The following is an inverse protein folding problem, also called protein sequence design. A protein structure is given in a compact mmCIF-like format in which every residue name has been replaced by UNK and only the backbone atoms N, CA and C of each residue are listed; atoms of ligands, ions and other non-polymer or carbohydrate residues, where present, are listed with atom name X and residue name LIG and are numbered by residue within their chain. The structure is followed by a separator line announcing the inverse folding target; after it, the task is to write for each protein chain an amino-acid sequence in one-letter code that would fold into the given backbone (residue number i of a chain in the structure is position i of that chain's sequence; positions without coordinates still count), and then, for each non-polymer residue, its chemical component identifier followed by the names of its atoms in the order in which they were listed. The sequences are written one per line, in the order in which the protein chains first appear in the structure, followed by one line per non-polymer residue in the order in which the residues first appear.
data_IF_354982963260
#
_entry.id   IF_354982963260
#
_cell.length_a   1.000
_cell.length_b   1.000
_cell.length_c   1.000
_cell.angle_alpha   90.00
_cell.angle_beta   90.00
_cell.angle_gamma   90.00
#
_symmetry.space_group_name_H-M   'P 1'
#
loop_
_entity.id
_entity.type
_entity.pdbx_description
1 polymer ?
#
# COMPACT_ATOMS: atom_id res chain seq x y z
N UNK A 1 49.87 -76.22 33.81
CA UNK A 1 49.27 -75.81 32.12
C UNK A 1 49.32 -74.00 32.56
N UNK A 2 50.25 -73.18 31.39
CA UNK A 2 50.54 -71.96 31.37
C UNK A 2 49.52 -71.20 31.64
N UNK A 3 49.56 -69.75 32.32
CA UNK A 3 48.43 -68.52 32.09
C UNK A 3 49.49 -67.91 31.16
N UNK A 4 48.72 -67.56 29.66
CA UNK A 4 49.98 -66.18 28.73
C UNK A 4 50.11 -65.05 29.99
N UNK A 5 51.39 -64.18 29.91
CA UNK A 5 51.64 -62.79 30.20
C UNK A 5 51.22 -61.25 29.13
N UNK A 6 51.37 -60.68 29.49
CA UNK A 6 51.67 -59.27 28.82
C UNK A 6 50.12 -58.70 28.19
N UNK A 7 50.22 -57.17 28.48
CA UNK A 7 50.87 -56.13 29.48
C UNK A 7 49.49 -55.20 30.14
N UNK A 8 50.25 -54.23 31.46
CA UNK A 8 49.55 -53.31 31.43
C UNK A 8 49.35 -51.89 30.71
N UNK A 9 48.33 -51.40 30.53
CA UNK A 9 47.92 -50.26 29.36
C UNK A 9 47.44 -49.18 30.19
N UNK A 10 48.82 -48.46 30.57
CA UNK A 10 48.94 -47.21 30.92
C UNK A 10 47.71 -46.01 30.80
N UNK A 11 47.46 -45.63 32.02
CA UNK A 11 46.24 -44.40 31.69
C UNK A 11 46.59 -43.44 31.03
N UNK A 12 46.75 -42.36 29.85
CA UNK A 12 47.38 -41.03 29.84
C UNK A 12 45.87 -40.07 29.83
N UNK A 13 46.04 -39.71 31.32
CA UNK A 13 45.83 -38.16 31.21
C UNK A 13 46.34 -37.21 30.46
N UNK A 14 46.01 -36.60 29.46
CA UNK A 14 46.20 -35.30 28.59
C UNK A 14 44.67 -34.64 28.38
N UNK A 15 44.87 -33.70 28.28
CA UNK A 15 45.03 -32.33 28.19
C UNK A 15 44.44 -31.74 27.32
N UNK A 16 43.80 -30.74 28.10
CA UNK A 16 42.85 -29.48 27.50
C UNK A 16 43.65 -29.06 26.08
N UNK A 17 43.40 -29.53 24.98
CA UNK A 17 44.38 -28.92 23.66
C UNK A 17 42.80 -28.26 23.34
N UNK A 18 43.50 -26.54 23.25
CA UNK A 18 42.71 -25.89 22.45
C UNK A 18 42.49 -26.26 21.10
N UNK A 19 41.12 -26.38 20.69
CA UNK A 19 41.21 -26.21 18.91
C UNK A 19 39.55 -26.68 19.28
N UNK A 20 38.98 -25.35 18.51
CA UNK A 20 37.42 -25.17 18.54
C UNK A 20 36.80 -23.63 18.85
N UNK A 21 37.63 -22.82 18.17
CA UNK A 21 36.87 -21.46 17.72
C UNK A 21 35.72 -21.82 16.46
N UNK A 22 34.79 -21.76 16.40
CA UNK A 22 33.78 -21.59 15.67
C UNK A 22 32.44 -21.44 16.27
N UNK A 23 32.17 -19.80 16.31
CA UNK A 23 31.04 -18.87 16.71
C UNK A 23 29.55 -19.88 16.14
N UNK A 24 28.95 -20.28 17.07
CA UNK A 24 27.52 -20.45 16.63
C UNK A 24 26.77 -19.16 16.85
N UNK A 25 26.87 -18.08 15.55
CA UNK A 25 26.34 -16.99 15.44
C UNK A 25 24.88 -17.81 14.82
N UNK A 26 23.97 -18.30 15.53
CA UNK A 26 22.55 -18.15 15.47
C UNK A 26 22.37 -17.09 14.85
N UNK A 27 22.47 -17.09 13.22
CA UNK A 27 21.62 -16.23 12.40
C UNK A 27 19.84 -16.27 12.71
N UNK A 28 19.59 -15.20 13.72
CA UNK A 28 18.10 -15.26 13.84
C UNK A 28 17.80 -14.06 12.34
N UNK A 29 17.01 -14.64 11.57
CA UNK A 29 16.62 -13.71 10.90
C UNK A 29 15.25 -13.39 11.49
N UNK A 30 15.30 -12.37 11.90
CA UNK A 30 14.21 -11.71 11.79
C UNK A 30 13.22 -11.32 10.44
N UNK A 31 12.82 -12.66 10.25
CA UNK A 31 11.23 -11.79 9.47
C UNK A 31 10.59 -10.60 9.98
N UNK A 32 10.72 -9.79 10.11
CA UNK A 32 10.03 -8.59 10.72
C UNK A 32 9.13 -8.49 9.33
N UNK A 33 8.05 -9.62 9.56
CA UNK A 33 6.68 -9.25 8.71
C UNK A 33 6.78 -7.25 8.59
N UNK A 34 6.35 -6.51 7.68
CA UNK A 34 6.03 -5.50 7.60
C UNK A 34 4.49 -5.88 7.93
N UNK A 35 3.42 -5.70 8.85
CA UNK A 35 2.31 -5.71 8.86
C UNK A 35 1.61 -4.56 7.67
N UNK A 36 1.29 -4.88 6.64
CA UNK A 36 0.37 -4.02 6.02
C UNK A 36 -0.36 -3.00 6.65
N UNK A 37 -0.62 -1.89 6.26
CA UNK A 37 -1.50 -1.23 7.08
C UNK A 37 -3.24 -2.16 6.41
N UNK A 38 -3.64 -2.29 7.53
CA UNK A 38 -4.92 -2.38 7.96
C UNK A 38 -5.64 -1.60 6.60
N UNK A 39 -6.29 -2.07 5.40
CA UNK A 39 -7.06 -1.43 4.99
C UNK A 39 -8.54 -0.80 5.51
N UNK A 40 -8.80 0.26 5.16
CA UNK A 40 -9.86 1.23 5.49
C UNK A 40 -10.98 0.61 5.77
N UNK A 41 -12.05 0.27 6.46
CA UNK A 41 -13.68 -0.15 5.76
C UNK A 41 -13.99 1.01 4.83
N UNK A 42 -14.25 0.06 3.54
CA UNK A 42 -14.90 0.56 2.59
C UNK A 42 -13.59 1.46 1.43
N UNK A 43 -12.52 1.14 1.39
CA UNK A 43 -11.83 1.68 0.61
C UNK A 43 -11.45 0.71 -0.60
N UNK A 44 -11.19 0.98 -1.87
CA UNK A 44 -11.23 0.30 -2.88
C UNK A 44 -10.48 -0.05 -2.29
N UNK A 45 -10.33 -1.71 -3.04
CA UNK A 45 -9.85 -3.12 -3.57
C UNK A 45 -8.01 -2.70 -4.13
N UNK A 46 -8.11 -1.59 -5.04
CA UNK A 46 -6.77 -1.87 -5.75
C UNK A 46 -6.02 -0.19 -5.14
N UNK A 47 -5.06 -0.13 -5.97
CA UNK A 47 -4.75 1.20 -6.05
C UNK A 47 -4.56 1.27 -7.39
N UNK A 48 -4.38 2.81 -7.86
CA UNK A 48 -4.91 3.14 -9.54
C UNK A 48 -3.57 4.00 -9.95
N UNK A 49 -3.38 3.72 -11.15
CA UNK A 49 -2.27 4.64 -12.32
C UNK A 49 -3.50 5.42 -12.83
N UNK A 50 -3.36 6.89 -12.37
CA UNK A 50 -3.87 7.73 -13.35
C UNK A 50 -3.44 8.46 -14.54
N UNK A 51 -3.68 8.51 -16.04
CA UNK A 51 -3.47 9.04 -17.06
C UNK A 51 -4.34 10.34 -17.46
N UNK A 52 -3.53 11.31 -17.60
CA UNK A 52 -4.36 12.46 -18.22
C UNK A 52 -4.84 12.04 -19.78
N UNK A 53 -6.84 12.35 -19.62
CA UNK A 53 -6.92 12.22 -20.35
C UNK A 53 -6.64 12.89 -21.54
N UNK A 54 -6.24 12.66 -23.07
CA UNK A 54 -5.80 13.52 -23.88
C UNK A 54 -7.18 13.35 -25.43
N UNK A 55 -7.50 14.05 -26.18
CA UNK A 55 -8.78 14.30 -26.74
C UNK A 55 -8.36 13.29 -28.33
N UNK A 56 -8.88 12.18 -28.11
CA UNK A 56 -8.44 11.76 -29.56
C UNK A 56 -9.54 11.35 -30.40
N UNK A 57 -10.92 11.29 -30.01
CA UNK A 57 -12.16 11.68 -30.06
C UNK A 57 -13.62 11.99 -29.53
N UNK A 58 -12.88 12.76 -27.95
CA UNK A 58 -14.01 12.84 -27.11
C UNK A 58 -15.00 13.43 -27.98
N UNK A 59 -16.47 13.17 -27.82
CA UNK A 59 -17.52 13.93 -28.39
C UNK A 59 -17.96 15.05 -26.90
N UNK A 60 -18.03 16.12 -27.30
CA UNK A 60 -18.44 17.46 -26.65
C UNK A 60 -19.19 16.57 -25.66
N UNK A 61 -18.82 16.97 -24.47
CA UNK A 61 -19.34 16.33 -22.83
C UNK A 61 -20.53 17.00 -22.64
N UNK A 62 -21.66 16.61 -23.18
CA UNK A 62 -23.35 17.16 -22.88
C UNK A 62 -22.89 18.19 -21.50
N UNK A 63 -23.60 19.32 -21.30
CA UNK A 63 -23.70 19.84 -20.25
C UNK A 63 -24.26 18.93 -18.82
N UNK A 64 -23.53 18.32 -18.32
CA UNK A 64 -24.12 17.58 -16.97
C UNK A 64 -25.13 18.60 -15.93
N UNK A 65 -26.23 18.59 -15.82
CA UNK A 65 -27.09 19.43 -14.64
C UNK A 65 -26.19 19.59 -13.10
N UNK A 66 -26.67 20.39 -12.40
CA UNK A 66 -25.99 20.40 -11.36
C UNK A 66 -26.06 19.22 -10.55
N UNK A 67 -24.90 18.58 -10.00
CA UNK A 67 -26.08 16.67 -9.07
C UNK A 67 -25.33 17.57 -7.98
N UNK A 68 -25.86 16.83 -6.96
CA UNK A 68 -25.61 16.28 -5.54
C UNK A 68 -24.31 15.66 -5.40
N UNK A 69 -23.18 16.54 -4.72
CA UNK A 69 -22.31 15.24 -4.44
C UNK A 69 -21.92 15.61 -2.68
N UNK A 70 -21.49 14.42 -2.08
CA UNK A 70 -21.02 14.28 -0.71
C UNK A 70 -20.03 14.09 -0.74
N UNK A 71 -18.80 14.39 0.58
CA UNK A 71 -17.78 13.99 1.20
C UNK A 71 -17.76 14.58 2.46
N UNK A 72 -16.70 14.54 2.96
CA UNK A 72 -16.18 14.38 4.52
C UNK A 72 -16.68 15.89 4.69
N UNK A 73 -16.56 17.15 3.91
CA UNK A 73 -16.96 18.02 3.97
C UNK A 73 -18.42 18.53 3.98
N UNK A 74 -19.48 17.71 4.03
CA UNK A 74 -20.84 17.99 3.88
C UNK A 74 -20.99 17.93 2.10
N UNK A 75 -22.41 17.70 2.26
CA UNK A 75 -23.09 17.65 0.94
C UNK A 75 -22.82 19.34 -0.15
N UNK A 76 -22.95 18.93 -1.07
CA UNK A 76 -22.92 19.99 -2.04
C UNK A 76 -23.16 19.69 -3.92
N UNK A 77 -23.51 20.74 -4.06
CA UNK A 77 -23.81 20.81 -5.68
C UNK A 77 -22.87 21.41 -6.53
N UNK A 78 -22.51 20.31 -7.54
CA UNK A 78 -21.52 20.55 -8.45
C UNK A 78 -21.66 20.03 -9.83
N UNK A 79 -20.96 21.51 -10.06
CA UNK A 79 -20.85 21.00 -12.39
C UNK A 79 -19.90 20.43 -12.56
N UNK A 80 -20.33 19.52 -13.50
CA UNK A 80 -19.37 18.41 -13.79
C UNK A 80 -19.34 18.69 -15.00
N UNK A 81 -17.54 19.03 -15.68
CA UNK A 81 -17.64 19.98 -16.93
C UNK A 81 -16.75 18.90 -18.16
N UNK A 82 -15.50 18.23 -17.34
CA UNK A 82 -15.05 17.38 -18.69
C UNK A 82 -14.67 16.30 -17.96
N UNK A 83 -14.02 15.19 -18.31
CA UNK A 83 -13.01 14.33 -18.04
C UNK A 83 -11.65 14.43 -18.20
N UNK A 84 -10.44 14.27 -16.93
CA UNK A 84 -9.38 14.69 -16.97
C UNK A 84 -8.44 13.51 -16.64
N UNK A 85 -8.76 12.62 -15.72
CA UNK A 85 -8.08 11.85 -15.78
C UNK A 85 -8.91 10.43 -16.26
N UNK A 86 -7.84 9.16 -16.55
CA UNK A 86 -8.59 7.51 -16.86
C UNK A 86 -7.56 6.93 -15.99
N UNK A 87 -8.22 6.54 -14.44
CA UNK A 87 -7.40 5.66 -13.60
C UNK A 87 -7.79 4.59 -13.73
N UNK A 88 -6.27 3.38 -14.27
CA UNK A 88 -6.50 1.72 -13.82
C UNK A 88 -6.17 1.42 -12.63
N UNK A 89 -6.76 0.07 -12.32
CA UNK A 89 -5.78 -0.35 -11.26
C UNK A 89 -4.74 -0.50 -11.75
N UNK A 90 -4.04 -0.82 -10.46
CA UNK A 90 -2.81 -0.87 -10.60
C UNK A 90 -2.07 -2.24 -9.47
N UNK A 91 -0.95 -2.65 -9.80
CA UNK A 91 -0.19 -3.07 -8.76
C UNK A 91 0.91 -2.53 -7.92
N UNK A 92 0.62 -2.48 -6.21
CA UNK A 92 2.30 -1.74 -6.03
C UNK A 92 2.73 -2.75 -5.24
N UNK A 93 3.78 -3.52 -4.93
CA UNK A 93 5.08 -4.18 -4.61
C UNK A 93 4.40 -5.57 -4.75
N UNK A 94 4.06 -6.15 -6.22
CA UNK A 94 3.53 -7.25 -6.48
C UNK A 94 2.46 -8.09 -5.66
N UNK A 95 1.55 -6.99 -5.71
CA UNK A 95 0.36 -7.31 -4.57
C UNK A 95 -0.64 -8.07 -5.45
N UNK A 96 -0.35 -8.08 -6.67
CA UNK A 96 -1.51 -7.99 -8.22
C UNK A 96 -2.56 -7.33 -8.06
N UNK A 97 -3.40 -7.20 -8.74
CA UNK A 97 -4.80 -6.34 -9.59
C UNK A 97 -5.49 -7.23 -8.13
N UNK A 98 -6.66 -7.10 -7.63
CA UNK A 98 -7.75 -8.00 -7.09
C UNK A 98 -9.09 -7.49 -7.95
N UNK A 99 -9.38 -6.27 -8.44
CA UNK A 99 -10.53 -5.94 -9.20
C UNK A 99 -9.83 -5.30 -10.70
N UNK A 100 -9.61 -6.11 -11.40
CA UNK A 100 -9.16 -5.30 -12.80
C UNK A 100 -10.58 -4.65 -14.18
N UNK A 101 -11.50 -4.65 -13.64
CA UNK A 101 -12.46 -4.37 -14.44
C UNK A 101 -12.95 -2.78 -14.02
N UNK A 102 -12.78 -2.79 -12.81
CA UNK A 102 -12.61 -1.40 -12.07
C UNK A 102 -11.87 -0.25 -12.55
N UNK A 103 -12.36 0.61 -13.59
CA UNK A 103 -11.32 1.74 -13.78
C UNK A 103 -12.19 3.17 -13.19
N UNK A 104 -11.51 4.03 -12.78
CA UNK A 104 -11.82 5.18 -12.18
C UNK A 104 -11.57 6.49 -13.32
N UNK A 105 -12.76 7.19 -13.89
CA UNK A 105 -13.14 8.30 -14.87
C UNK A 105 -13.06 9.45 -13.55
N UNK A 106 -11.49 10.46 -13.63
CA UNK A 106 -11.64 11.71 -13.35
C UNK A 106 -12.39 12.90 -13.69
N UNK A 107 -13.53 13.46 -13.52
CA UNK A 107 -14.12 14.29 -13.91
C UNK A 107 -13.96 15.57 -12.93
N UNK A 108 -13.66 16.98 -13.98
CA UNK A 108 -13.06 18.14 -13.18
C UNK A 108 -14.69 18.61 -12.87
N UNK A 109 -14.74 19.33 -11.34
CA UNK A 109 -16.45 20.00 -10.91
C UNK A 109 -15.76 21.01 -10.68
N UNK A 110 -17.17 22.17 -10.76
CA UNK A 110 -17.07 23.18 -10.34
C UNK A 110 -18.32 23.32 -9.33
N UNK A 111 -17.34 23.42 -7.60
CA UNK A 111 -18.75 23.80 -7.20
C UNK A 111 -19.38 25.20 -6.81
N UNK A 112 -19.90 25.55 -6.36
CA UNK A 112 -20.29 26.73 -6.36
C UNK A 112 -19.52 27.44 -5.52
N UNK A 113 -19.39 29.10 -5.58
CA UNK A 113 -18.78 30.23 -4.93
C UNK A 113 -18.48 29.90 -3.67
N UNK A 114 -19.50 29.61 -2.86
CA UNK A 114 -19.66 29.46 -1.21
C UNK A 114 -18.57 29.18 -1.16
N UNK A 115 -18.19 29.72 0.24
CA UNK A 115 -17.25 29.04 1.17
C UNK A 115 -16.92 28.08 1.71
N UNK A 116 -16.71 26.68 0.74
CA UNK A 116 -16.58 25.27 1.20
C UNK A 116 -15.82 25.24 2.78
N UNK A 117 -16.13 24.98 3.98
CA UNK A 117 -15.54 24.77 4.89
C UNK A 117 -14.18 23.87 4.75
N UNK A 118 -12.86 24.21 5.79
CA UNK A 118 -11.76 23.23 5.71
C UNK A 118 -12.07 22.09 6.62
N UNK A 119 -11.55 21.35 6.70
CA UNK A 119 -11.18 20.41 7.26
C UNK A 119 -9.88 19.41 7.42
N UNK A 120 -9.06 19.43 9.04
CA UNK A 120 -7.89 17.98 8.35
C UNK A 120 -8.71 16.56 8.44
N UNK A 121 -7.85 16.14 7.70
CA UNK A 121 -7.89 14.48 7.30
C UNK A 121 -6.31 13.94 7.47
N UNK A 122 -6.98 12.75 8.39
CA UNK A 122 -5.69 11.52 8.37
C UNK A 122 -5.74 10.06 7.63
N UNK A 123 -5.45 10.18 6.57
CA UNK A 123 -5.71 9.02 5.57
C UNK A 123 -4.61 7.78 6.06
N UNK A 124 -4.54 6.81 5.72
CA UNK A 124 -3.94 5.95 5.60
C UNK A 124 -3.45 4.67 4.26
N UNK A 125 -2.62 4.44 3.95
CA UNK A 125 -2.45 3.59 3.03
C UNK A 125 -1.21 3.07 2.80
N UNK A 126 -0.61 2.30 1.62
CA UNK A 126 0.95 1.62 1.56
C UNK A 126 1.56 1.99 1.69
N UNK A 127 1.32 3.52 1.96
CA UNK A 127 3.10 4.39 1.75
C UNK A 127 2.95 5.32 3.16
N UNK A 128 1.87 4.90 4.01
CA UNK A 128 1.97 5.19 5.26
C UNK A 128 0.81 6.77 5.66
N UNK A 129 0.70 7.05 6.59
CA UNK A 129 -0.11 8.07 7.09
C UNK A 129 -0.28 9.32 6.17
N UNK A 130 -0.83 10.11 5.40
CA UNK A 130 -1.19 11.36 4.59
C UNK A 130 -2.10 12.22 5.58
N UNK A 131 -1.52 13.07 6.51
CA UNK A 131 -2.37 14.29 6.33
C UNK A 131 -2.33 15.29 5.82
N UNK A 132 -3.57 15.88 5.46
CA UNK A 132 -4.19 16.92 4.56
C UNK A 132 -5.21 17.79 5.02
N UNK A 133 -5.09 19.12 5.14
CA UNK A 133 -6.03 19.77 5.26
C UNK A 133 -6.78 19.86 3.92
N UNK A 134 -8.44 19.38 4.07
CA UNK A 134 -9.16 19.47 2.50
C UNK A 134 -9.90 20.47 2.52
N UNK A 135 -10.72 21.18 1.24
CA UNK A 135 -11.76 22.35 1.57
C UNK A 135 -12.04 22.28 0.11
N UNK A 136 -11.97 22.70 -1.11
CA UNK A 136 -13.07 22.97 -2.64
C UNK A 136 -12.42 21.90 -3.37
N UNK A 137 -13.44 20.84 -3.49
CA UNK A 137 -13.20 19.33 -4.39
C UNK A 137 -12.71 19.87 -5.70
N UNK A 138 -11.32 19.24 -6.89
CA UNK A 138 -11.13 19.68 -7.84
C UNK A 138 -11.78 18.75 -8.61
N UNK A 139 -11.99 17.62 -8.03
CA UNK A 139 -12.13 16.26 -8.84
C UNK A 139 -13.15 15.00 -8.60
N UNK A 140 -14.17 14.56 -9.51
CA UNK A 140 -15.04 13.60 -8.95
C UNK A 140 -14.37 12.20 -9.40
N UNK A 141 -14.66 11.27 -8.31
CA UNK A 141 -14.02 9.84 -9.44
C UNK A 141 -15.07 9.24 -9.48
N UNK A 142 -15.17 8.79 -10.21
CA UNK A 142 -16.03 7.83 -10.79
C UNK A 142 -16.35 6.53 -11.66
N UNK A 143 -16.46 5.43 -10.88
CA UNK A 143 -15.98 3.50 -11.60
C UNK A 143 -16.43 3.59 -12.97
#
# INVERSE_FOLDING_TARGET
MKPCEVPAARHPTKGVTAFGLLALAVFVWEVTATAGALRPPGAPDDPFLCYRVRAFATPRLTPIPTIPVAGPLGPLNAHVTRPVWLCTPADVDARRVVDAATALEGYKIQPPVAAVPQRRLQVTNEFGPLRAEIGRPDYLLVP
#
